data_IF_520571025738
#
_entry.id   IF_520571025738
#
_cell.length_a   1.000
_cell.length_b   1.000
_cell.length_c   1.000
_cell.angle_alpha   90.00
_cell.angle_beta   90.00
_cell.angle_gamma   90.00
#
_symmetry.space_group_name_H-M   'P 1'
#
loop_
_entity.id
_entity.type
_entity.pdbx_description
1 polymer ?
#
# COMPACT_ATOMS: atom_id res chain seq x y z
N UNK A 1 -6.67 -20.57 12.56
CA UNK A 1 -6.22 -19.82 11.54
C UNK A 1 -5.41 -20.65 10.74
N UNK A 2 -5.90 -21.18 9.79
CA UNK A 2 -5.23 -21.89 8.27
C UNK A 2 -3.91 -21.13 8.35
N UNK A 3 -2.97 -21.35 8.50
CA UNK A 3 -1.50 -20.48 7.44
C UNK A 3 -2.18 -20.83 5.74
N UNK A 4 -2.37 -19.68 5.65
CA UNK A 4 -2.03 -19.34 3.96
C UNK A 4 -1.40 -19.40 3.70
N UNK A 5 -0.24 -19.92 3.59
CA UNK A 5 0.78 -19.94 3.05
C UNK A 5 0.72 -20.71 1.49
N UNK A 6 -0.06 -19.28 0.80
CA UNK A 6 -0.58 -19.99 -0.40
C UNK A 6 0.35 -19.82 -1.49
N UNK A 7 0.81 -21.13 -1.67
CA UNK A 7 1.71 -21.55 -2.46
C UNK A 7 2.23 -20.98 -3.84
N UNK A 8 2.96 -19.90 -4.06
CA UNK A 8 3.15 -19.38 -5.00
C UNK A 8 3.11 -20.17 -5.83
N UNK A 9 2.27 -20.34 -6.94
CA UNK A 9 1.90 -21.74 -8.08
C UNK A 9 3.05 -21.86 -9.25
N UNK A 10 3.87 -22.20 -9.71
CA UNK A 10 4.80 -22.13 -11.47
C UNK A 10 3.66 -21.22 -12.13
N UNK A 11 2.28 -21.86 -12.22
CA UNK A 11 1.24 -20.72 -12.97
C UNK A 11 2.01 -19.21 -13.02
N UNK A 12 1.59 -19.48 -11.74
CA UNK A 12 1.71 -17.70 -11.31
C UNK A 12 2.99 -16.76 -11.50
N UNK A 13 4.28 -17.82 -11.50
CA UNK A 13 5.58 -17.21 -11.29
C UNK A 13 5.88 -17.35 -13.45
N UNK A 14 4.89 -18.04 -14.12
CA UNK A 14 5.01 -17.51 -15.25
C UNK A 14 4.63 -16.52 -15.87
N UNK A 15 2.67 -16.35 -15.58
CA UNK A 15 2.21 -15.38 -15.67
C UNK A 15 3.07 -13.93 -15.46
N UNK A 16 3.26 -14.02 -14.23
CA UNK A 16 4.07 -13.05 -13.58
C UNK A 16 5.57 -12.57 -14.50
N UNK A 17 6.06 -13.13 -15.13
CA UNK A 17 7.47 -13.08 -15.54
C UNK A 17 6.83 -12.97 -17.12
N UNK A 18 5.91 -12.78 -17.68
CA UNK A 18 5.18 -12.64 -18.59
C UNK A 18 4.31 -11.68 -18.51
N UNK A 19 4.07 -10.86 -17.87
CA UNK A 19 3.05 -9.70 -17.56
C UNK A 19 3.88 -8.83 -18.06
N UNK A 20 3.22 -7.69 -18.94
CA UNK A 20 3.55 -7.10 -19.15
C UNK A 20 4.02 -5.63 -18.32
N UNK A 21 5.23 -4.72 -18.08
CA UNK A 21 5.44 -3.95 -16.75
C UNK A 21 4.44 -2.94 -16.40
N UNK A 22 4.51 -2.42 -17.75
CA UNK A 22 3.00 -1.29 -17.45
C UNK A 22 1.51 -2.07 -17.73
N UNK A 23 1.07 -2.39 -16.42
CA UNK A 23 -0.27 -3.10 -16.22
C UNK A 23 -1.66 -1.94 -16.25
N UNK A 24 -2.07 -0.91 -16.87
CA UNK A 24 -3.30 -0.70 -17.13
C UNK A 24 -4.10 -0.51 -16.02
N UNK A 25 -3.62 -1.35 -14.74
CA UNK A 25 -4.11 -1.64 -13.38
C UNK A 25 -3.69 -0.88 -12.16
N UNK A 26 -2.36 0.04 -12.37
CA UNK A 26 -1.99 0.52 -11.41
C UNK A 26 -0.49 -0.04 -11.50
N UNK A 27 0.86 0.82 -12.23
CA UNK A 27 1.82 1.91 -11.42
C UNK A 27 2.21 2.94 -12.59
N UNK A 28 1.03 3.99 -12.97
CA UNK A 28 1.50 4.74 -13.64
C UNK A 28 2.20 5.99 -12.73
N UNK A 29 3.57 5.42 -13.07
CA UNK A 29 4.77 6.65 -12.72
C UNK A 29 4.79 7.52 -14.01
N UNK A 30 3.48 8.38 -13.55
CA UNK A 30 3.49 9.49 -14.36
C UNK A 30 4.49 10.43 -13.87
N UNK A 31 5.03 11.36 -15.11
CA UNK A 31 5.66 12.60 -14.73
C UNK A 31 4.43 13.27 -13.75
N UNK A 32 4.19 13.29 -12.71
CA UNK A 32 3.12 14.71 -12.30
C UNK A 32 3.80 16.10 -12.96
N UNK A 33 2.87 16.34 -13.84
CA UNK A 33 3.36 17.59 -14.05
C UNK A 33 2.64 19.19 -13.25
N UNK A 34 3.32 19.43 -12.51
CA UNK A 34 3.29 20.71 -11.40
C UNK A 34 1.71 21.49 -12.15
N UNK A 35 0.60 21.28 -12.33
CA UNK A 35 -0.45 21.22 -12.10
C UNK A 35 -0.68 22.40 -10.98
N UNK A 36 -0.81 23.41 -11.31
CA UNK A 36 -1.75 24.66 -10.24
C UNK A 36 -3.15 24.22 -10.07
N UNK A 37 -3.61 24.31 -8.61
CA UNK A 37 -4.92 23.88 -7.98
C UNK A 37 -5.70 24.61 -9.00
N UNK A 38 -5.62 24.88 -10.08
CA UNK A 38 -6.83 26.14 -10.75
C UNK A 38 -7.12 25.13 -12.08
N UNK A 39 -6.19 24.34 -12.35
CA UNK A 39 -6.37 23.47 -13.18
C UNK A 39 -6.79 21.93 -13.48
N UNK A 40 -8.14 21.76 -12.74
CA UNK A 40 -8.72 20.70 -12.81
C UNK A 40 -9.18 20.33 -14.29
N UNK A 41 -8.47 19.57 -14.97
CA UNK A 41 -8.96 19.48 -16.24
C UNK A 41 -10.86 19.22 -16.70
N UNK A 42 -11.41 20.23 -17.46
CA UNK A 42 -12.53 20.45 -17.30
C UNK A 42 -12.95 18.79 -17.83
N UNK A 43 -13.91 17.69 -17.07
CA UNK A 43 -14.13 16.66 -17.53
C UNK A 43 -15.02 16.90 -19.56
N UNK A 44 -15.56 17.97 -19.61
CA UNK A 44 -15.73 17.95 -20.92
C UNK A 44 -14.49 18.61 -22.15
N UNK A 45 -13.37 18.66 -21.41
CA UNK A 45 -12.12 19.21 -22.13
C UNK A 45 -12.12 17.78 -23.08
N UNK A 46 -11.81 18.22 -24.56
CA UNK A 46 -11.33 16.82 -25.30
C UNK A 46 -10.09 16.29 -25.33
N UNK A 47 -8.79 17.04 -24.59
CA UNK A 47 -8.01 16.35 -24.21
C UNK A 47 -7.91 15.48 -22.49
N UNK A 48 -9.12 15.38 -22.46
CA UNK A 48 -9.55 14.72 -21.06
C UNK A 48 -9.09 13.26 -21.18
N UNK A 49 -7.46 12.85 -21.01
CA UNK A 49 -7.67 11.34 -20.92
C UNK A 49 -8.20 10.66 -19.38
N UNK A 50 -9.50 9.76 -20.21
CA UNK A 50 -9.80 9.14 -18.79
C UNK A 50 -9.13 7.83 -17.94
N UNK A 51 -8.00 7.94 -19.11
CA UNK A 51 -7.00 6.46 -18.73
C UNK A 51 -5.59 7.32 -18.09
N UNK A 52 -5.33 8.85 -18.06
CA UNK A 52 -4.71 9.28 -17.24
C UNK A 52 -4.53 9.78 -15.72
N UNK A 53 -6.02 9.14 -15.02
CA UNK A 53 -6.37 9.34 -13.94
C UNK A 53 -6.21 8.01 -12.76
N UNK A 54 -5.02 8.71 -12.12
CA UNK A 54 -4.43 7.28 -11.20
C UNK A 54 -5.53 6.78 -10.41
N UNK A 55 -5.85 5.62 -11.09
CA UNK A 55 -6.90 4.15 -10.04
C UNK A 55 -5.77 3.54 -8.87
N UNK A 56 -6.03 4.16 -7.77
CA UNK A 56 -5.64 2.98 -6.44
C UNK A 56 -6.31 1.89 -6.42
N UNK A 57 -5.62 0.98 -6.93
CA UNK A 57 -5.98 -0.70 -6.69
C UNK A 57 -6.19 -0.71 -4.77
N UNK A 58 -7.11 -1.47 -4.74
CA UNK A 58 -8.01 -2.05 -3.44
C UNK A 58 -7.08 -3.03 -2.59
N UNK A 59 -6.16 -3.86 -3.53
CA UNK A 59 -4.91 -4.50 -3.61
C UNK A 59 -3.83 -3.65 -3.92
N UNK A 60 -3.02 -3.46 -2.93
CA UNK A 60 -2.04 -2.97 -3.43
C UNK A 60 -0.60 -3.70 -2.09
N UNK A 61 0.95 -2.98 -2.72
CA UNK A 61 1.75 -3.37 -1.98
C UNK A 61 1.80 -2.49 -0.38
N UNK A 62 0.74 -1.90 -0.08
CA UNK A 62 0.69 -0.83 1.10
C UNK A 62 1.79 0.16 1.45
N UNK A 63 2.62 0.16 0.38
CA UNK A 63 3.88 0.85 0.08
C UNK A 63 3.48 2.15 -1.15
N UNK A 64 4.03 3.61 -0.32
CA UNK A 64 3.40 4.67 -1.46
C UNK A 64 4.88 4.77 -2.36
N UNK A 65 4.12 4.01 -3.79
CA UNK A 65 5.01 4.37 -5.12
C UNK A 65 4.98 5.47 -5.62
N UNK A 66 4.55 6.65 -5.28
CA UNK A 66 4.47 7.70 -5.79
C UNK A 66 6.30 8.60 -6.29
N UNK A 67 6.01 8.67 -7.33
CA UNK A 67 7.60 9.05 -7.80
C UNK A 67 7.25 10.73 -7.86
N UNK A 68 8.47 10.78 -6.96
CA UNK A 68 9.18 12.60 -6.67
C UNK A 68 9.54 13.20 -7.92
N UNK A 69 9.42 14.27 -8.65
CA UNK A 69 10.10 15.34 -9.41
C UNK A 69 11.83 14.71 -9.26
N UNK A 70 12.67 14.29 -8.61
CA UNK A 70 13.63 13.57 -8.20
C UNK A 70 14.12 12.55 -8.97
N UNK A 71 13.01 12.03 -9.21
CA UNK A 71 12.68 10.12 -10.00
C UNK A 71 12.74 9.45 -8.40
N UNK A 72 13.32 10.04 -7.65
CA UNK A 72 12.66 8.56 -6.35
C UNK A 72 11.41 8.41 -5.77
N UNK A 73 11.03 7.10 -5.06
CA UNK A 73 9.72 6.84 -5.33
C UNK A 73 9.62 7.20 -3.61
N UNK A 74 8.24 7.42 -3.44
CA UNK A 74 7.71 7.97 -1.85
C UNK A 74 8.41 6.95 -0.43
N UNK A 75 7.85 5.70 -0.82
CA UNK A 75 8.33 4.78 0.11
C UNK A 75 7.40 4.77 1.33
N UNK A 76 6.94 5.37 1.80
CA UNK A 76 5.71 5.44 3.12
C UNK A 76 5.08 3.70 3.14
N UNK A 77 5.03 3.11 4.38
CA UNK A 77 4.53 2.13 4.46
C UNK A 77 3.58 2.22 5.34
N UNK A 78 2.51 1.92 4.96
CA UNK A 78 1.02 1.65 5.60
C UNK A 78 0.92 -0.49 6.01
N UNK A 79 -0.09 0.00 7.42
CA UNK A 79 -0.05 -1.34 7.97
C UNK A 79 -2.09 -1.59 7.61
N UNK A 80 -1.83 -2.84 7.84
CA UNK A 80 -2.55 -3.90 6.40
C UNK A 80 -4.21 -3.64 6.99
N UNK A 81 -4.29 -3.23 8.44
CA UNK A 81 -5.29 -2.80 9.29
C UNK A 81 -5.77 -1.35 8.91
N UNK A 82 -6.72 -1.20 8.24
CA UNK A 82 -7.11 0.38 7.53
C UNK A 82 -5.84 1.49 6.88
N UNK A 83 -5.10 0.80 5.98
CA UNK A 83 -3.66 1.44 6.04
C UNK A 83 -4.08 2.04 3.96
N UNK A 84 -5.30 1.53 3.90
CA UNK A 84 -5.82 1.90 2.87
C UNK A 84 -6.17 3.08 2.73
N UNK A 85 -6.80 3.55 3.55
CA UNK A 85 -7.32 4.70 4.32
C UNK A 85 -6.17 5.94 4.06
N UNK A 86 -5.12 5.32 4.70
CA UNK A 86 -4.25 6.11 5.16
C UNK A 86 -3.44 6.32 3.71
N UNK A 87 -3.00 5.81 3.11
CA UNK A 87 -2.14 5.49 2.10
C UNK A 87 -2.60 6.69 0.96
N UNK A 88 -4.59 6.37 0.81
CA UNK A 88 -4.90 7.64 -0.20
C UNK A 88 -5.17 8.94 0.67
N UNK A 89 -5.02 9.37 1.81
CA UNK A 89 -5.11 10.28 2.56
C UNK A 89 -3.19 10.70 2.07
N UNK A 90 -2.14 10.17 2.23
CA UNK A 90 -0.64 10.47 1.79
C UNK A 90 -0.83 11.01 0.35
N UNK A 91 -1.62 10.21 -0.18
CA UNK A 91 -1.12 10.55 -2.06
C UNK A 91 -1.87 11.56 -1.98
N UNK A 92 -2.91 11.92 -1.65
CA UNK A 92 -3.26 13.41 -1.60
C UNK A 92 -2.40 14.95 -0.60
N UNK A 93 -1.94 14.60 0.37
CA UNK A 93 -1.67 15.72 1.31
C UNK A 93 -0.10 16.08 0.65
N UNK A 94 0.40 14.79 0.77
CA UNK A 94 1.55 14.84 0.38
C UNK A 94 2.24 14.52 -1.21
N UNK A 95 1.88 14.31 -2.28
CA UNK A 95 1.85 13.91 -3.56
C UNK A 95 0.90 14.49 -4.38
N UNK A 96 0.19 15.63 -3.71
CA UNK A 96 -0.94 16.32 -4.50
C UNK A 96 -1.87 15.40 -5.52
N UNK A 97 -2.02 14.26 -5.32
CA UNK A 97 -2.55 13.04 -6.54
C UNK A 97 -3.79 12.71 -5.77
N UNK A 98 -5.06 13.84 -6.83
CA UNK A 98 -6.32 13.33 -6.91
C UNK A 98 -6.35 11.55 -6.90
N UNK A 99 -6.87 11.02 -6.18
CA UNK A 99 -7.12 9.73 -5.93
C UNK A 99 -8.99 9.88 -5.77
N UNK A 100 -9.42 8.85 -6.64
CA UNK A 100 -10.72 8.88 -7.12
C UNK A 100 -11.23 7.70 -5.78
N UNK A 101 -12.50 8.29 -5.59
CA UNK A 101 -13.58 7.69 -4.13
C UNK A 101 -13.14 5.85 -4.98
N UNK A 102 -12.52 4.85 -3.93
CA UNK A 102 -12.76 3.60 -4.20
C UNK A 102 -14.31 2.96 -3.91
N UNK A 103 -14.32 2.24 -5.67
CA UNK A 103 -15.64 1.85 -5.29
C UNK A 103 -15.85 0.97 -4.22
N UNK A 104 -17.10 0.66 -3.86
CA UNK A 104 -17.51 0.24 -2.84
C UNK A 104 -17.80 -1.33 -2.99
N UNK A 105 -18.22 -1.50 -4.54
CA UNK A 105 -17.97 -2.46 -4.93
C UNK A 105 -17.18 -3.79 -4.40
N UNK A 106 -17.25 -4.67 -4.45
CA UNK A 106 -16.39 -6.02 -4.02
C UNK A 106 -15.27 -6.41 -4.98
N UNK A 107 -14.02 -6.40 -4.87
CA UNK A 107 -13.16 -6.38 -6.18
C UNK A 107 -13.47 -8.01 -6.67
N UNK A 108 -13.76 -8.10 -7.68
CA UNK A 108 -13.59 -9.48 -8.09
C UNK A 108 -12.90 -10.55 -8.51
N UNK A 109 -12.76 -11.84 -8.50
CA UNK A 109 -11.95 -12.70 -8.12
C UNK A 109 -10.70 -12.34 -9.12
N UNK A 110 -10.84 -12.30 -10.28
CA UNK A 110 -9.92 -11.96 -11.72
C UNK A 110 -9.27 -10.88 -11.74
N UNK A 111 -9.28 -9.51 -10.96
CA UNK A 111 -9.30 -8.61 -10.14
C UNK A 111 -8.02 -8.19 -9.41
N UNK A 112 -8.31 -9.53 -8.30
CA UNK A 112 -7.58 -9.77 -7.09
C UNK A 112 -6.65 -10.55 -7.40
N UNK A 113 -6.50 -11.33 -8.52
CA UNK A 113 -5.62 -12.61 -9.15
C UNK A 113 -4.53 -11.29 -10.30
N UNK A 114 -5.24 -10.91 -11.25
CA UNK A 114 -4.16 -10.11 -11.56
C UNK A 114 -3.15 -8.93 -10.87
N UNK A 115 -3.66 -7.89 -9.72
CA UNK A 115 -3.03 -7.54 -9.34
C UNK A 115 -1.91 -8.31 -8.00
N UNK A 116 -2.54 -9.50 -7.27
CA UNK A 116 -1.14 -10.17 -6.75
C UNK A 116 -0.08 -10.81 -7.80
N UNK A 117 -0.90 -11.29 -9.36
CA UNK A 117 0.27 -11.09 -9.95
C UNK A 117 1.23 -10.18 -10.54
N UNK A 118 0.77 -9.05 -10.56
CA UNK A 118 1.49 -8.02 -10.61
C UNK A 118 2.21 -7.46 -9.67
N UNK A 119 1.92 -7.60 -8.19
CA UNK A 119 3.16 -7.32 -7.42
C UNK A 119 3.81 -8.50 -7.29
N UNK A 120 3.61 -9.84 -7.68
CA UNK A 120 4.44 -10.65 -7.61
C UNK A 120 5.59 -11.03 -8.81
N UNK A 121 5.05 -10.08 -9.99
CA UNK A 121 6.16 -10.18 -11.20
C UNK A 121 6.94 -8.81 -10.67
N UNK A 122 6.82 -7.31 -9.70
CA UNK A 122 7.40 -6.48 -9.62
C UNK A 122 8.71 -7.26 -8.64
N UNK A 123 8.30 -7.96 -8.02
CA UNK A 123 9.17 -8.60 -6.48
C UNK A 123 10.01 -9.63 -7.84
N UNK A 124 9.49 -10.57 -8.61
CA UNK A 124 10.29 -11.51 -9.39
C UNK A 124 11.57 -10.59 -10.21
N UNK A 125 11.21 -9.62 -10.58
CA UNK A 125 11.99 -8.84 -11.43
C UNK A 125 13.02 -7.58 -11.06
N UNK A 126 13.17 -7.95 -9.55
CA UNK A 126 13.66 -7.28 -8.85
C UNK A 126 13.49 -5.59 -8.60
N UNK A 127 12.59 -5.23 -9.51
CA UNK A 127 11.76 -3.75 -9.21
C UNK A 127 11.28 -3.44 -8.29
N UNK A 128 10.82 -4.24 -7.07
CA UNK A 128 10.51 -3.57 -5.54
C UNK A 128 12.04 -3.60 -5.07
N UNK A 129 12.79 -4.60 -5.37
CA UNK A 129 14.39 -4.68 -4.54
C UNK A 129 15.25 -3.15 -5.02
N UNK A 130 15.20 -2.88 -6.24
CA UNK A 130 16.38 -2.21 -7.15
C UNK A 130 15.46 -0.53 -6.98
N UNK A 131 14.03 -0.44 -6.33
CA UNK A 131 13.75 1.03 -6.26
C UNK A 131 14.27 1.22 -5.65
N UNK A 132 14.27 3.34 -6.21
CA UNK A 132 14.57 3.92 -5.51
C UNK A 132 14.14 4.72 -3.88
N UNK A 133 14.04 4.71 -3.23
CA UNK A 133 12.80 5.59 -2.32
C UNK A 133 13.77 6.20 -1.56
N UNK A 134 12.88 7.68 -1.61
CA UNK A 134 12.32 8.62 -0.03
C UNK A 134 12.99 8.13 1.25
N UNK A 135 11.47 7.36 1.74
CA UNK A 135 11.31 6.88 2.74
C UNK A 135 12.04 5.08 2.77
N UNK A 136 12.76 4.61 2.99
CA UNK A 136 13.07 2.87 2.77
C UNK A 136 12.34 2.11 3.59
N UNK A 137 11.51 1.14 2.62
CA UNK A 137 10.01 0.73 3.22
C UNK A 137 10.56 -0.45 3.89
N UNK A 138 12.16 -0.80 3.80
CA UNK A 138 12.26 -2.24 4.51
C UNK A 138 11.99 -3.10 3.64
N UNK A 139 11.73 -4.02 4.67
CA UNK A 139 11.13 -5.27 3.99
C UNK A 139 9.66 -5.09 3.63
N UNK A 140 9.11 -3.68 3.86
CA UNK A 140 7.53 -3.36 3.50
C UNK A 140 7.01 -3.77 4.37
N UNK A 141 5.22 -3.62 4.64
CA UNK A 141 4.79 -3.68 5.95
C UNK A 141 4.59 -5.11 5.97
N UNK A 142 4.36 -5.30 7.26
CA UNK A 142 4.43 -6.52 7.91
C UNK A 142 3.35 -7.25 7.58
N UNK A 143 3.15 -8.31 7.19
CA UNK A 143 1.93 -9.48 6.43
C UNK A 143 2.07 -9.50 5.46
N UNK A 144 2.39 -8.35 4.68
CA UNK A 144 1.88 -7.90 3.38
C UNK A 144 2.35 -8.48 2.39
N UNK A 145 1.54 -8.58 1.21
CA UNK A 145 1.74 -9.35 -0.16
C UNK A 145 3.50 -8.70 -0.33
N UNK A 146 3.82 -7.69 -0.35
CA UNK A 146 5.28 -7.85 -0.69
C UNK A 146 6.16 -8.73 -0.07
N UNK A 147 6.15 -8.27 1.28
CA UNK A 147 6.82 -9.24 2.68
C UNK A 147 6.39 -10.95 2.15
N UNK A 148 5.73 -11.20 1.62
CA UNK A 148 4.54 -12.49 1.72
C UNK A 148 5.33 -13.27 0.44
N UNK A 149 5.37 -12.09 -0.82
CA UNK A 149 5.88 -12.87 -2.17
C UNK A 149 7.67 -13.00 -1.95
N UNK A 150 8.25 -11.77 -1.68
CA UNK A 150 9.85 -11.95 -1.53
C UNK A 150 10.07 -12.93 -0.40
N UNK A 151 9.63 -13.73 0.97
CA UNK A 151 9.91 -14.68 1.50
C UNK A 151 9.42 -16.54 0.67
N UNK A 152 8.54 -16.06 0.02
CA UNK A 152 8.19 -17.62 -0.49
C UNK A 152 9.18 -17.43 -1.78
N UNK A 153 9.81 -16.50 -2.63
CA UNK A 153 10.61 -16.59 -3.53
C UNK A 153 12.01 -17.02 -3.02
N UNK A 154 12.47 -16.40 -2.00
CA UNK A 154 13.41 -16.73 -1.37
C UNK A 154 13.65 -18.17 -0.92
N UNK A 155 12.71 -18.38 -0.52
CA UNK A 155 12.12 -19.87 0.20
C UNK A 155 12.55 -21.04 -1.07
N UNK A 156 12.04 -20.47 -1.91
CA UNK A 156 11.90 -21.17 -3.66
C UNK A 156 13.25 -21.27 -3.94
N UNK A 157 13.70 -19.88 -4.08
CA UNK A 157 15.20 -19.64 -4.78
C UNK A 157 16.47 -20.72 -3.61
N UNK A 158 15.82 -20.97 -2.41
CA UNK A 158 16.62 -21.54 -1.50
C UNK A 158 16.47 -23.06 -2.13
N UNK A 159 15.36 -23.89 -2.46
CA UNK A 159 15.19 -25.51 -2.83
C UNK A 159 15.07 -25.51 -4.37
N UNK A 160 15.43 -24.83 -5.37
CA UNK A 160 15.11 -24.64 -6.52
C UNK A 160 16.52 -23.71 -7.22
N UNK A 161 17.88 -24.78 -7.59
CA UNK A 161 18.70 -24.28 -8.05
C UNK A 161 18.56 -23.64 -9.45
N UNK A 162 17.53 -23.79 -10.37
CA UNK A 162 17.08 -23.73 -11.40
C UNK A 162 16.73 -22.18 -11.24
N UNK A 163 15.65 -21.88 -10.71
CA UNK A 163 15.04 -21.10 -10.11
C UNK A 163 15.72 -19.65 -9.54
N UNK A 164 16.83 -20.72 -8.70
CA UNK A 164 17.57 -18.90 -8.08
C UNK A 164 18.64 -18.85 -9.39
N UNK A 165 19.21 -19.63 -10.41
CA UNK A 165 20.32 -19.20 -11.45
C UNK A 165 19.54 -18.45 -12.85
N UNK A 166 17.96 -18.37 -12.31
CA UNK A 166 17.25 -17.92 -13.35
C UNK A 166 17.16 -15.87 -12.48
N UNK A 167 16.48 -16.14 -11.34
CA UNK A 167 15.47 -14.66 -10.43
C UNK A 167 16.76 -14.39 -9.97
N UNK A 168 17.91 -15.30 -9.10
CA UNK A 168 18.50 -14.72 -7.92
C UNK A 168 18.05 -15.23 -7.01
N UNK A 169 19.02 -15.19 -5.94
CA UNK A 169 18.43 -15.83 -3.94
C UNK A 169 17.91 -14.79 -3.42
N UNK A 170 18.00 -13.41 -3.65
CA UNK A 170 17.52 -12.31 -2.73
C UNK A 170 16.58 -11.78 -3.05
N UNK A 171 15.53 -11.46 -2.14
CA UNK A 171 14.41 -10.87 -3.22
C UNK A 171 13.44 -9.88 -1.98
N UNK A 172 13.97 -9.84 -0.91
CA UNK A 172 13.98 -8.78 -0.27
C UNK A 172 14.93 -7.78 -0.08
N UNK A 173 14.52 -6.40 0.10
CA UNK A 173 15.18 -5.24 0.00
C UNK A 173 16.64 -5.60 0.69
N UNK A 174 17.52 -5.11 0.25
CA UNK A 174 18.57 -5.08 1.44
C UNK A 174 18.71 -3.77 2.38
N UNK A 175 19.07 -4.38 3.78
CA UNK A 175 19.04 -3.41 4.89
C UNK A 175 20.15 -2.20 4.42
N UNK A 176 19.63 -0.90 3.75
CA UNK A 176 20.67 -0.07 3.58
C UNK A 176 21.37 0.03 4.90
N UNK A 177 22.94 -0.05 4.86
CA UNK A 177 23.87 -0.10 6.47
C UNK A 177 23.69 1.23 6.74
N UNK A 178 22.98 1.48 7.79
CA UNK A 178 23.32 2.38 8.90
C UNK A 178 24.14 3.31 8.36
N UNK A 179 24.29 4.55 7.46
CA UNK A 179 25.57 4.72 7.78
C UNK A 179 26.04 5.41 9.08
N UNK A 180 27.28 4.81 9.39
CA UNK A 180 27.57 4.94 11.08
C UNK A 180 27.09 6.26 11.39
N UNK A 181 26.45 6.47 12.18
CA UNK A 181 26.06 7.50 12.90
C UNK A 181 27.93 9.08 12.70
N UNK A 182 27.60 9.92 12.46
CA UNK A 182 28.96 10.13 12.92
C UNK A 182 28.83 10.62 13.96
N UNK A 183 30.22 10.67 15.10
CA UNK A 183 29.83 10.57 16.20
C UNK A 183 29.88 11.85 16.94
N UNK A 184 28.75 12.57 17.11
CA UNK A 184 28.16 13.70 17.55
C UNK A 184 29.25 14.73 17.04
N UNK A 185 28.44 15.89 16.30
CA UNK A 185 27.93 16.79 16.75
C UNK A 185 27.74 17.49 17.90
N UNK A 186 28.56 17.69 19.05
CA UNK A 186 28.27 17.78 20.74
C UNK A 186 27.51 19.29 20.02
N UNK A 187 26.57 19.01 20.98
CA UNK A 187 25.78 20.58 20.31
C UNK A 187 26.45 21.56 21.33
N UNK A 188 27.16 22.08 20.86
CA UNK A 188 28.18 23.13 21.30
C UNK A 188 26.95 24.03 21.84
N UNK A 189 26.31 23.97 23.08
CA UNK A 189 25.27 25.57 23.73
C UNK A 189 26.65 26.79 23.04
N UNK A 190 26.39 27.30 21.99
CA UNK A 190 27.09 28.58 22.25
C UNK A 190 26.06 29.55 22.80
N UNK A 191 26.56 29.99 24.40
CA UNK A 191 26.32 31.06 24.29
C UNK A 191 24.58 31.77 25.09
N UNK A 192 24.84 31.56 26.29
CA UNK A 192 23.98 32.26 27.26
C UNK A 192 24.77 33.94 26.83
N UNK A 193 23.66 34.58 26.55
CA UNK A 193 23.40 36.28 26.61
C UNK A 193 22.96 36.71 27.94
N UNK A 194 23.72 36.72 29.02
CA UNK A 194 23.07 37.24 30.04
C UNK A 194 22.75 38.71 29.50
N UNK A 195 21.42 39.68 30.56
CA UNK A 195 21.51 40.64 30.38
C UNK A 195 20.39 41.16 29.22
N UNK A 196 19.52 41.09 29.77
CA UNK A 196 18.08 42.13 29.18
C UNK A 196 17.40 42.73 30.59
N UNK A 197 16.74 43.40 31.26
CA UNK A 197 16.66 43.84 32.12
C UNK A 197 14.65 43.79 32.58
N UNK A 198 14.37 43.70 33.67
CA UNK A 198 12.80 43.07 33.67
C UNK A 198 12.16 44.51 33.29
N UNK A 199 11.06 44.29 32.47
CA UNK A 199 9.83 44.88 32.18
C UNK A 199 8.71 44.08 32.55
N UNK A 200 7.89 44.90 33.88
CA UNK A 200 6.71 44.29 34.29
C UNK A 200 5.32 44.21 33.80
N UNK A 201 4.66 43.59 33.90
CA UNK A 201 3.38 43.27 33.73
C UNK A 201 2.41 43.76 32.39
N UNK A 202 1.15 42.97 32.31
CA UNK A 202 0.30 42.47 33.29
C UNK A 202 -0.54 41.15 33.18
N UNK A 203 -0.88 40.72 34.10
CA UNK A 203 -2.06 39.71 34.37
C UNK A 203 -2.99 39.59 33.06
N UNK A 204 -3.58 38.80 32.30
CA UNK A 204 -5.10 38.37 31.95
C UNK A 204 -5.78 37.50 32.16
N UNK A 205 -6.26 37.09 33.15
CA UNK A 205 -7.43 36.25 33.19
C UNK A 205 -8.07 36.05 32.10
N UNK A 206 -8.74 34.37 32.05
CA UNK A 206 -9.88 34.24 31.15
C UNK A 206 -10.20 33.03 31.24
N UNK A 207 -10.73 32.58 32.34
CA UNK A 207 -11.77 31.73 32.59
C UNK A 207 -12.36 30.82 31.03
N UNK A 208 -12.71 29.47 31.76
CA UNK A 208 -14.00 28.86 31.77
C UNK A 208 -14.84 28.66 30.23
N UNK A 209 -14.68 26.72 30.07
CA UNK A 209 -15.16 26.47 28.99
C UNK A 209 -15.73 24.81 29.24
N UNK A 210 -16.24 25.16 30.10
CA UNK A 210 -16.99 23.53 30.21
C UNK A 210 -18.41 23.80 29.65
N UNK A 211 -18.70 23.37 28.47
CA UNK A 211 -20.54 22.79 27.95
C UNK A 211 -19.85 21.54 26.97
N UNK A 212 -20.32 20.63 27.50
CA UNK A 212 -21.51 20.02 27.67
C UNK A 212 -22.45 19.79 26.01
N UNK A 213 -22.30 18.28 26.33
CA UNK A 213 -23.16 17.47 25.09
C UNK A 213 -23.10 16.34 25.97
N UNK A 214 -24.46 16.11 26.53
CA UNK A 214 -26.02 16.05 26.27
C UNK A 214 -25.45 14.69 25.79
N UNK A 215 -25.86 13.46 26.60
CA UNK A 215 -26.11 12.22 25.82
C UNK A 215 -27.81 12.25 24.96
N UNK A 216 -27.83 11.10 24.29
CA UNK A 216 -29.16 10.73 23.33
C UNK A 216 -28.27 9.19 23.49
N UNK A 217 -28.83 8.44 24.30
CA UNK A 217 -30.15 8.14 24.30
C UNK A 217 -31.19 7.14 23.28
N UNK A 218 -31.17 6.14 23.55
CA UNK A 218 -32.11 5.26 22.20
C UNK A 218 -31.10 3.93 21.96
N UNK A 219 -31.17 2.76 22.56
CA UNK A 219 -32.31 2.08 22.59
C UNK A 219 -32.90 1.31 21.38
N UNK A 220 -32.68 0.43 21.06
CA UNK A 220 -33.07 -0.26 19.94
C UNK A 220 -32.06 -1.85 19.85
N UNK A 221 -32.29 -2.76 20.77
CA UNK A 221 -32.58 -4.23 19.91
C UNK A 221 -33.86 -4.57 19.51
N UNK A 222 -33.16 -4.46 18.15
CA UNK A 222 -33.87 -5.36 17.14
C UNK A 222 -33.09 -6.74 16.79
N UNK A 223 -33.65 -7.94 17.21
CA UNK A 223 -33.00 -9.31 17.14
C UNK A 223 -33.08 -9.28 15.39
N UNK A 224 -32.35 -9.68 14.63
CA UNK A 224 -32.08 -9.77 13.66
C UNK A 224 -31.88 -11.67 13.56
N UNK A 225 -33.26 -12.58 13.35
CA UNK A 225 -32.92 -13.69 12.83
C UNK A 225 -31.70 -13.92 11.99
N UNK A 226 -31.08 -15.23 12.62
CA UNK A 226 -29.80 -15.47 11.74
C UNK A 226 -30.68 -16.46 11.30
N UNK A 227 -31.16 -16.45 9.57
CA UNK A 227 -31.56 -17.50 8.67
C UNK A 227 -30.62 -18.39 8.35
N UNK A 228 -30.40 -19.15 9.36
CA UNK A 228 -29.21 -20.74 8.50
C UNK A 228 -29.73 -20.54 7.11
N UNK A 229 -29.30 -20.86 6.12
CA UNK A 229 -29.38 -21.15 4.59
C UNK A 229 -28.36 -22.13 4.34
N UNK A 230 -28.94 -23.71 5.25
CA UNK A 230 -28.37 -24.78 4.63
C UNK A 230 -28.46 -25.17 3.45
N UNK A 231 -27.69 -25.13 2.64
CA UNK A 231 -27.26 -25.52 1.15
C UNK A 231 -26.72 -26.98 1.42
N UNK A 232 -27.98 -27.76 1.11
CA UNK A 232 -27.80 -28.74 0.71
C UNK A 232 -26.79 -29.23 -0.42
N UNK A 233 -26.08 -29.78 -0.25
CA UNK A 233 -24.96 -30.35 -1.40
C UNK A 233 -25.86 -31.98 -1.93
N UNK A 234 -26.33 -31.27 -2.99
CA UNK A 234 -27.06 -32.67 -3.77
C UNK A 234 -25.40 -33.04 -4.52
N UNK A 235 -25.07 -34.27 -3.87
CA UNK A 235 -23.88 -34.97 -4.52
C UNK A 235 -24.91 -35.80 -5.78
N UNK A 236 -24.61 -35.58 -7.07
CA UNK A 236 -25.04 -36.58 -8.00
C UNK A 236 -23.79 -37.11 -8.25
N UNK A 237 -24.19 -38.76 -7.94
CA UNK A 237 -23.14 -39.60 -8.38
C UNK A 237 -23.68 -40.32 -9.51
N UNK A 238 -23.19 -39.72 -10.84
CA UNK A 238 -23.21 -40.44 -12.15
C UNK A 238 -22.19 -41.40 -12.66
N UNK A 239 -22.59 -42.91 -11.58
CA UNK A 239 -21.64 -43.85 -12.09
C UNK A 239 -22.98 -44.53 -13.15
N UNK A 240 -22.60 -44.59 -14.02
CA UNK A 240 -22.84 -45.89 -14.84
C UNK A 240 -22.57 -46.32 -16.05
N UNK A 241 -21.82 -46.71 -16.74
CA UNK A 241 -21.97 -48.23 -17.52
C UNK A 241 -22.46 -47.76 -19.19
N UNK A 242 -21.47 -48.57 -20.18
CA UNK A 242 -21.99 -49.09 -21.36
C UNK A 242 -21.07 -47.93 -22.46
N UNK A 243 -20.99 -48.83 -23.46
CA UNK A 243 -20.76 -49.85 -23.86
C UNK A 243 -19.70 -50.11 -25.47
N UNK A 244 -19.47 -51.59 -25.68
CA UNK A 244 -18.74 -51.51 -26.69
C UNK A 244 -16.90 -51.00 -26.78
#
# INVERSE_FOLDING_TARGET
MESMNAFVSDQEISLASTAPVHSEFGQHCGEFGTHRDDDIPDPDDPDYDENNVVKLAKINGMVCDAQYASGALCGKSFGLDGGAGQLRRHLRTEHHIDVPPMSRRNINNAERNARRVAILGRVLRGEWRDAVYTMEPHTGPANGLLEKFATTLEEKATNDATFRATYGSQFHRRPQAKTPKTPGSKKRNAFAIDDAPASESPSKRGRGGTRGRRGRGGGGTSETPTRRRSSRIQTQSDDAAGEA
#
